data_IF_383731101331
#
_entry.id   IF_383731101331
#
_cell.length_a   1.000
_cell.length_b   1.000
_cell.length_c   1.000
_cell.angle_alpha   90.00
_cell.angle_beta   90.00
_cell.angle_gamma   90.00
#
_symmetry.space_group_name_H-M   'P 1'
#
loop_
_entity.id
_entity.type
_entity.pdbx_description
1 polymer ?
#
# COMPACT_ATOMS: atom_id res chain seq x y z
N UNK A 1 -4.17 -45.98 1.26
CA UNK A 1 -5.36 -46.92 1.07
C UNK A 1 -6.67 -46.23 2.74
N UNK A 2 -7.62 -45.82 1.57
CA UNK A 2 -8.70 -44.59 2.68
C UNK A 2 -9.00 -46.23 3.53
N UNK A 3 -9.07 -45.92 4.96
CA UNK A 3 -10.36 -46.50 5.66
C UNK A 3 -11.23 -46.16 5.91
N UNK A 4 -12.14 -46.37 5.84
CA UNK A 4 -13.82 -45.63 6.13
C UNK A 4 -14.63 -44.58 4.64
N UNK A 5 -15.47 -43.92 4.98
CA UNK A 5 -16.23 -43.36 4.06
C UNK A 5 -15.23 -41.61 4.31
N UNK A 6 -14.13 -41.84 4.19
CA UNK A 6 -12.89 -40.59 4.07
C UNK A 6 -12.81 -39.95 2.50
N UNK A 7 -13.01 -38.60 2.95
CA UNK A 7 -12.43 -37.94 1.67
C UNK A 7 -11.05 -38.92 0.93
N UNK A 8 -10.82 -38.59 -0.06
CA UNK A 8 -9.84 -39.09 -0.79
C UNK A 8 -8.55 -38.45 -0.42
N UNK A 9 -7.65 -38.22 0.32
CA UNK A 9 -6.10 -36.93 0.47
C UNK A 9 -5.91 -36.66 -0.82
N UNK A 10 -5.81 -35.61 -0.91
CA UNK A 10 -4.61 -34.33 -1.60
C UNK A 10 -4.02 -33.95 -1.27
N UNK A 11 -3.09 -34.84 -0.41
CA UNK A 11 -1.64 -34.33 0.22
C UNK A 11 -0.43 -33.63 -0.65
N UNK A 12 -0.53 -32.47 -0.22
CA UNK A 12 0.94 -31.70 -0.99
C UNK A 12 2.61 -31.87 -0.75
N UNK A 13 2.48 -33.23 -0.06
CA UNK A 13 3.82 -33.59 -0.05
C UNK A 13 4.52 -34.60 -0.74
N UNK A 14 4.47 -34.40 -2.05
CA UNK A 14 5.01 -35.18 -2.67
C UNK A 14 6.76 -35.05 -3.05
N UNK A 15 6.84 -33.99 -2.54
CA UNK A 15 8.62 -33.57 -3.24
C UNK A 15 9.06 -34.05 -1.57
N UNK A 16 10.50 -33.84 -1.43
CA UNK A 16 11.38 -33.34 0.00
C UNK A 16 11.14 -32.03 0.29
N UNK A 17 10.02 -31.96 1.35
CA UNK A 17 9.56 -30.63 1.84
C UNK A 17 10.34 -30.79 3.02
N UNK A 18 10.52 -31.73 3.31
CA UNK A 18 11.79 -31.65 5.00
C UNK A 18 12.93 -30.50 5.12
N UNK A 19 13.61 -30.95 3.79
CA UNK A 19 15.10 -30.00 3.64
C UNK A 19 14.65 -28.42 3.28
N UNK A 20 12.96 -27.95 3.14
CA UNK A 20 12.44 -26.53 3.33
C UNK A 20 11.15 -26.17 4.18
N UNK A 21 11.50 -26.73 5.17
CA UNK A 21 10.88 -26.49 6.41
C UNK A 21 10.84 -24.89 6.50
N UNK A 22 9.80 -23.96 6.87
CA UNK A 22 10.34 -22.58 7.23
C UNK A 22 9.71 -22.47 8.78
N UNK A 23 10.41 -22.34 8.97
CA UNK A 23 10.20 -22.18 10.99
C UNK A 23 10.03 -20.71 10.80
N UNK A 24 9.56 -20.40 12.06
CA UNK A 24 8.93 -19.17 12.66
C UNK A 24 9.56 -18.59 13.43
N UNK A 25 10.72 -18.80 14.33
CA UNK A 25 11.65 -18.81 15.50
C UNK A 25 11.73 -17.36 15.52
N UNK A 26 12.37 -16.63 14.20
CA UNK A 26 13.06 -15.42 13.66
C UNK A 26 11.97 -14.66 13.94
N UNK A 27 10.52 -15.05 13.90
CA UNK A 27 8.85 -13.85 14.32
C UNK A 27 9.41 -12.94 14.94
N UNK A 28 9.60 -13.32 16.34
CA UNK A 28 10.10 -11.83 17.45
C UNK A 28 10.96 -10.77 17.16
N UNK A 29 12.19 -11.48 16.59
CA UNK A 29 13.39 -10.72 16.60
C UNK A 29 13.17 -9.79 14.93
N UNK A 30 12.37 -10.27 13.98
CA UNK A 30 12.04 -9.61 12.96
C UNK A 30 10.95 -8.44 13.25
N UNK A 31 9.87 -8.35 14.56
CA UNK A 31 9.34 -7.50 14.75
C UNK A 31 9.91 -6.48 15.63
N UNK A 32 10.91 -6.65 16.08
CA UNK A 32 11.87 -5.99 16.74
C UNK A 32 12.76 -5.16 16.21
N UNK A 33 13.52 -5.35 15.30
CA UNK A 33 14.10 -5.11 13.65
C UNK A 33 13.17 -4.35 13.25
N UNK A 34 11.66 -4.39 12.48
CA UNK A 34 11.21 -3.35 12.18
C UNK A 34 10.97 -1.76 12.96
N UNK A 35 10.79 -2.16 13.90
CA UNK A 35 10.07 -1.43 14.86
C UNK A 35 11.40 -0.36 15.19
N UNK A 36 12.99 -0.87 15.07
CA UNK A 36 13.97 -0.06 15.42
C UNK A 36 14.57 0.41 14.02
N UNK A 37 14.23 -0.10 13.00
CA UNK A 37 14.09 0.54 11.63
C UNK A 37 12.87 1.83 11.65
N UNK A 38 12.07 1.43 12.17
CA UNK A 38 11.03 2.74 12.21
C UNK A 38 11.01 4.09 12.74
N UNK A 39 11.73 3.56 14.09
CA UNK A 39 12.37 4.77 14.83
C UNK A 39 13.57 5.20 14.49
N UNK A 40 14.51 4.79 13.55
CA UNK A 40 15.77 5.05 13.13
C UNK A 40 15.41 6.16 11.91
N UNK A 41 14.42 5.27 10.96
CA UNK A 41 13.58 6.68 9.89
C UNK A 41 13.22 7.52 10.45
N UNK A 42 12.27 7.48 11.48
CA UNK A 42 11.55 9.02 12.17
C UNK A 42 12.45 9.80 12.50
N UNK A 43 13.68 9.16 13.17
CA UNK A 43 14.82 10.22 13.95
C UNK A 43 15.60 11.24 12.61
N UNK A 44 15.76 10.66 11.38
CA UNK A 44 16.26 10.96 10.23
C UNK A 44 15.65 11.51 9.50
N UNK A 45 14.42 11.65 9.68
CA UNK A 45 13.35 12.47 8.46
C UNK A 45 12.95 13.46 9.16
N UNK A 46 12.95 13.62 10.58
CA UNK A 46 12.48 14.98 11.84
C UNK A 46 13.18 16.07 11.07
N UNK A 47 11.98 17.42 10.99
CA UNK A 47 10.92 17.41 11.16
C UNK A 47 9.45 16.59 10.10
N UNK A 48 9.71 16.11 9.78
CA UNK A 48 8.89 15.26 8.61
C UNK A 48 8.02 13.92 8.91
N UNK A 49 6.85 14.16 8.42
CA UNK A 49 6.59 12.51 8.59
C UNK A 49 6.83 11.69 8.65
N UNK A 50 6.95 10.41 9.37
CA UNK A 50 7.43 9.41 9.35
C UNK A 50 6.88 8.04 8.16
N UNK A 51 5.48 8.42 8.39
CA UNK A 51 4.52 7.91 7.73
C UNK A 51 4.98 7.58 5.84
N UNK A 52 5.78 8.44 5.55
CA UNK A 52 5.95 8.62 4.03
C UNK A 52 4.92 9.85 3.33
N UNK A 53 5.09 9.75 2.15
CA UNK A 53 4.15 10.75 1.69
C UNK A 53 3.01 10.61 1.38
N UNK A 54 2.30 11.69 1.35
CA UNK A 54 0.68 11.75 0.82
C UNK A 54 0.20 10.81 -0.20
N UNK A 55 -0.81 9.95 -0.05
CA UNK A 55 -1.52 9.05 -0.97
C UNK A 55 -2.86 9.61 -1.22
N UNK A 56 -3.27 9.38 -2.71
CA UNK A 56 -5.14 9.29 -2.81
C UNK A 56 -5.62 8.80 -2.22
N UNK A 57 -6.76 9.06 -2.29
CA UNK A 57 -8.20 8.06 -2.01
C UNK A 57 -8.72 7.30 -3.31
N UNK A 58 -8.76 5.85 -3.50
CA UNK A 58 -8.95 5.41 -4.66
C UNK A 58 -9.78 3.95 -4.21
N UNK A 59 -10.71 3.92 -5.10
CA UNK A 59 -11.77 2.46 -5.05
C UNK A 59 -11.06 1.20 -5.37
N UNK A 60 -11.59 0.37 -4.68
CA UNK A 60 -10.89 -1.12 -5.64
C UNK A 60 -11.59 -1.35 -6.35
N UNK A 61 -10.97 -2.34 -7.53
CA UNK A 61 -11.67 -2.54 -8.96
C UNK A 61 -12.51 -3.35 -9.16
N UNK A 62 -12.55 -4.24 -8.23
CA UNK A 62 -13.93 -5.36 -8.54
C UNK A 62 -14.62 -5.22 -8.12
N UNK A 63 -15.70 -6.11 -8.00
CA UNK A 63 -17.31 -5.65 -8.02
C UNK A 63 -17.32 -6.50 -6.24
N UNK A 64 -16.77 -7.47 -5.73
CA UNK A 64 -16.31 -7.70 -4.63
C UNK A 64 -16.26 -6.64 -3.94
N UNK A 65 -15.63 -5.57 -4.00
CA UNK A 65 -15.06 -4.74 -2.89
C UNK A 65 -14.85 -2.68 -3.97
N UNK A 66 -15.66 -2.70 -4.65
CA UNK A 66 -15.73 -1.57 -5.19
C UNK A 66 -16.11 -0.21 -3.79
N UNK A 67 -17.15 -1.00 -3.41
CA UNK A 67 -17.51 -0.41 -2.70
C UNK A 67 -16.33 0.28 -1.45
N UNK A 68 -15.44 -0.39 -0.86
CA UNK A 68 -13.89 -0.24 -0.43
C UNK A 68 -13.40 0.63 -0.50
N UNK A 69 -13.07 1.76 0.00
CA UNK A 69 -11.66 2.69 -0.50
C UNK A 69 -10.50 2.56 0.37
N UNK A 70 -9.30 2.69 -0.49
CA UNK A 70 -8.01 2.46 0.20
C UNK A 70 -7.08 3.66 -0.43
N UNK A 71 -6.27 3.56 0.31
CA UNK A 71 -4.98 4.52 -0.07
C UNK A 71 -4.26 3.63 -1.51
N UNK A 72 -4.25 4.57 -2.71
CA UNK A 72 -3.09 4.44 -3.93
C UNK A 72 -1.70 4.49 -3.51
N UNK A 73 -1.44 4.75 -5.27
CA UNK A 73 0.04 4.50 -5.27
C UNK A 73 0.73 5.66 -4.97
N UNK A 74 -0.23 6.83 -6.01
CA UNK A 74 0.04 8.27 -5.92
C UNK A 74 -1.04 8.80 -6.87
N UNK A 75 -1.09 10.39 -6.34
CA UNK A 75 -1.73 10.93 -7.17
C UNK A 75 -1.54 10.99 -8.91
N UNK A 76 -2.72 11.70 -9.81
CA UNK A 76 -2.37 11.60 -11.04
C UNK A 76 -1.88 12.51 -11.56
N UNK A 77 -1.47 13.32 -12.64
CA UNK A 77 -0.87 14.33 -13.27
C UNK A 77 -2.13 15.42 -13.46
N UNK A 78 -3.12 14.69 -13.64
CA UNK A 78 -4.70 15.73 -13.69
C UNK A 78 -4.76 16.35 -12.11
N UNK A 79 -4.97 15.63 -11.32
CA UNK A 79 -5.16 15.73 -10.06
C UNK A 79 -4.38 17.16 -9.35
N UNK A 80 -3.06 16.77 -9.55
CA UNK A 80 -2.06 17.85 -9.00
C UNK A 80 -1.70 18.63 -9.35
N UNK A 81 -2.36 19.46 -11.41
CA UNK A 81 -2.62 20.38 -11.68
C UNK A 81 -3.92 21.03 -11.54
N UNK A 82 -4.87 20.04 -11.66
CA UNK A 82 -6.04 20.71 -10.87
C UNK A 82 -6.06 21.62 -9.59
N UNK A 83 -4.99 21.15 -8.71
CA UNK A 83 -4.54 21.78 -7.26
C UNK A 83 -3.65 22.99 -7.13
N UNK A 84 -3.32 23.21 -8.82
CA UNK A 84 -2.31 24.24 -8.60
C UNK A 84 -1.07 24.00 -8.44
N UNK A 85 -0.61 22.43 -8.55
CA UNK A 85 0.94 22.01 -8.34
C UNK A 85 1.65 21.49 -9.19
N UNK A 86 2.99 21.58 -9.76
CA UNK A 86 3.55 21.26 -10.23
C UNK A 86 4.19 19.67 -10.14
N UNK A 87 3.98 18.41 -10.86
CA UNK A 87 4.16 17.44 -10.64
C UNK A 87 5.65 17.03 -10.03
N UNK A 88 6.29 17.69 -10.27
CA UNK A 88 7.84 17.80 -9.89
C UNK A 88 8.39 18.29 -8.57
N UNK A 89 7.53 19.28 -8.43
CA UNK A 89 7.78 20.01 -7.45
C UNK A 89 6.75 19.16 -5.91
N UNK A 90 5.60 18.46 -6.86
CA UNK A 90 4.86 17.87 -5.43
C UNK A 90 5.71 16.66 -4.70
N UNK A 91 6.48 16.26 -5.54
CA UNK A 91 7.50 15.05 -5.46
C UNK A 91 8.37 15.48 -4.39
N UNK A 92 9.08 16.90 -3.75
CA UNK A 92 9.63 17.11 -3.34
C UNK A 92 9.11 17.79 -1.89
N UNK A 93 7.91 18.30 -1.90
CA UNK A 93 7.10 18.40 -0.69
C UNK A 93 6.63 17.06 -0.18
N UNK A 94 7.06 15.61 -0.54
CA UNK A 94 6.12 14.51 -0.12
C UNK A 94 4.66 14.58 -0.26
N UNK A 95 4.33 14.99 -1.35
CA UNK A 95 3.46 13.91 -2.31
C UNK A 95 3.84 12.93 -3.40
N UNK A 96 2.86 11.79 -3.43
CA UNK A 96 3.17 10.68 -4.13
C UNK A 96 2.42 11.12 -5.31
N UNK A 97 3.27 10.75 -6.60
CA UNK A 97 2.53 10.66 -7.69
C UNK A 97 3.02 9.38 -8.58
N UNK A 98 1.99 9.02 -9.55
CA UNK A 98 1.60 8.11 -9.97
C UNK A 98 1.30 8.58 -11.49
N UNK A 99 1.93 8.79 -12.73
CA UNK A 99 1.42 8.83 -14.07
C UNK A 99 0.74 8.42 -14.46
N UNK A 100 0.88 7.01 -14.55
CA UNK A 100 -0.26 5.91 -14.79
C UNK A 100 -1.60 5.46 -14.73
N UNK A 101 -1.61 6.24 -13.31
CA UNK A 101 -3.07 6.13 -13.05
C UNK A 101 -4.25 7.29 -13.88
N UNK A 102 -5.37 6.97 -14.63
CA UNK A 102 -6.50 7.49 -15.53
C UNK A 102 -7.63 7.98 -14.81
N UNK A 103 -8.17 9.05 -14.35
CA UNK A 103 -9.15 9.72 -13.88
C UNK A 103 -10.23 8.99 -14.81
N UNK A 104 -11.19 8.25 -14.12
CA UNK A 104 -12.90 8.41 -15.35
C UNK A 104 -13.87 8.99 -15.13
N UNK A 105 -13.88 9.45 -13.24
CA UNK A 105 -14.90 10.08 -13.09
C UNK A 105 -14.65 10.74 -12.21
N UNK A 106 -15.33 12.15 -12.45
CA UNK A 106 -15.17 13.75 -12.19
C UNK A 106 -14.99 13.47 -10.35
N UNK A 107 -16.17 12.95 -9.91
CA UNK A 107 -15.74 12.79 -7.96
C UNK A 107 -14.73 12.50 -7.74
N UNK A 108 -14.32 11.43 -7.89
CA UNK A 108 -13.01 10.68 -7.52
C UNK A 108 -11.70 11.91 -7.69
N UNK A 109 -11.67 12.85 -8.67
CA UNK A 109 -10.83 13.29 -9.08
C UNK A 109 -10.79 14.96 -8.20
N UNK A 110 -12.38 15.14 -8.18
CA UNK A 110 -12.75 16.47 -6.83
C UNK A 110 -12.30 15.79 -5.30
N UNK A 111 -12.55 14.79 -5.32
CA UNK A 111 -12.16 14.13 -4.03
C UNK A 111 -10.35 14.06 -3.61
N UNK A 112 -9.99 13.80 -4.28
CA UNK A 112 -8.19 13.73 -4.02
C UNK A 112 -7.69 15.27 -4.49
N UNK A 113 -8.44 15.96 -5.01
CA UNK A 113 -7.65 17.27 -5.46
C UNK A 113 -8.04 18.40 -3.93
N UNK A 114 -9.28 18.13 -3.52
CA UNK A 114 -9.49 18.81 -2.13
C UNK A 114 -8.68 18.46 -1.40
N UNK A 115 -8.74 16.73 -1.51
CA UNK A 115 -7.24 16.32 -0.18
C UNK A 115 -6.24 16.78 -0.10
N UNK A 116 -5.80 17.08 -1.45
CA UNK A 116 -4.33 18.32 -1.89
C UNK A 116 -4.82 19.47 -1.16
N UNK A 117 -5.77 19.89 -1.34
CA UNK A 117 -5.90 21.67 -1.23
C UNK A 117 -5.75 21.61 0.87
N UNK A 118 -6.43 20.31 1.20
CA UNK A 118 -6.34 20.32 2.62
C UNK A 118 -4.95 20.21 3.15
N UNK A 119 -3.79 18.82 2.66
CA UNK A 119 -2.72 19.27 3.11
C UNK A 119 -1.88 20.28 3.11
N UNK A 120 -1.71 20.94 2.26
CA UNK A 120 -1.25 22.21 2.05
C UNK A 120 -1.67 23.63 3.08
N UNK A 121 -3.00 23.83 3.39
CA UNK A 121 -3.76 24.46 4.19
C UNK A 121 -2.78 24.19 5.65
#
# INVERSE_FOLDING_TARGET
>A
MGKGNNMIPNGHFHKDWQRFVKTWFNQPARRHRRKQNRIKKAKAVAPRPAAGPLRPVVRCPTVRYHTKVRAGRGFTLREIRASGLNPAFARTIGIAVDPRRRNKSVESLQINVQRLKETRA
#
